data_IF_700576655269
#
_entry.id   IF_700576655269
#
_cell.length_a   1.000
_cell.length_b   1.000
_cell.length_c   1.000
_cell.angle_alpha   90.00
_cell.angle_beta   90.00
_cell.angle_gamma   90.00
#
_symmetry.space_group_name_H-M   'P 1'
#
loop_
_entity.id
_entity.type
_entity.pdbx_description
1 polymer ?
#
# COMPACT_ATOMS: atom_id res chain seq x y z
N UNK A 1 -1.94 -40.68 -26.09
CA UNK A 1 -1.04 -40.24 -25.43
C UNK A 1 -0.42 -41.14 -23.89
N UNK A 2 0.79 -41.44 -23.72
CA UNK A 2 1.07 -42.05 -22.22
C UNK A 2 1.88 -41.46 -21.53
N UNK A 3 1.84 -41.54 -20.18
CA UNK A 3 2.69 -40.77 -19.38
C UNK A 3 4.15 -41.75 -19.31
N UNK A 4 5.01 -41.16 -19.03
CA UNK A 4 6.48 -41.93 -19.06
C UNK A 4 7.29 -41.16 -17.72
N UNK A 5 7.64 -42.16 -16.57
CA UNK A 5 8.76 -41.35 -16.45
C UNK A 5 9.94 -41.22 -16.64
N UNK A 6 10.55 -40.03 -16.89
CA UNK A 6 12.11 -39.87 -17.87
C UNK A 6 12.88 -39.22 -16.18
N UNK A 7 14.70 -40.06 -16.63
CA UNK A 7 15.05 -38.94 -15.36
C UNK A 7 15.50 -38.11 -16.38
N UNK A 8 15.47 -37.12 -15.21
CA UNK A 8 15.84 -35.21 -15.27
C UNK A 8 17.19 -34.97 -16.28
N UNK A 9 18.31 -35.97 -15.66
CA UNK A 9 19.64 -36.03 -16.30
C UNK A 9 19.67 -36.49 -17.52
N UNK A 10 18.33 -37.35 -17.92
CA UNK A 10 18.36 -37.59 -19.56
C UNK A 10 17.49 -36.45 -20.22
N UNK A 11 17.01 -35.28 -19.81
CA UNK A 11 16.00 -34.34 -20.17
C UNK A 11 17.04 -33.32 -20.91
N UNK A 12 16.76 -32.64 -22.38
CA UNK A 12 17.47 -31.26 -23.23
C UNK A 12 16.67 -30.32 -22.41
N UNK A 13 16.95 -29.59 -22.32
CA UNK A 13 16.16 -28.07 -21.64
C UNK A 13 16.82 -27.30 -22.91
N UNK A 14 15.55 -27.11 -23.84
CA UNK A 14 15.57 -26.10 -24.75
C UNK A 14 16.44 -24.93 -24.88
N UNK A 15 17.69 -23.99 -25.47
CA UNK A 15 18.55 -23.32 -24.64
C UNK A 15 18.01 -21.93 -25.14
N UNK A 16 17.18 -21.50 -26.32
CA UNK A 16 16.29 -20.26 -26.93
C UNK A 16 15.30 -20.50 -26.54
N UNK A 17 14.95 -20.95 -24.95
CA UNK A 17 13.40 -20.65 -24.27
C UNK A 17 13.58 -19.38 -24.50
N UNK A 18 12.15 -18.77 -25.40
CA UNK A 18 12.10 -17.22 -25.18
C UNK A 18 11.38 -16.86 -23.38
N UNK A 19 10.64 -18.07 -22.75
CA UNK A 19 10.37 -17.41 -21.54
C UNK A 19 10.95 -17.68 -20.36
N UNK A 20 11.35 -16.78 -19.37
CA UNK A 20 11.54 -17.07 -18.76
C UNK A 20 11.14 -17.59 -17.33
N UNK A 21 11.86 -17.58 -16.14
CA UNK A 21 10.76 -18.09 -15.28
C UNK A 21 11.67 -17.55 -14.06
N UNK A 22 11.75 -16.52 -13.16
CA UNK A 22 11.60 -16.00 -12.01
C UNK A 22 11.59 -16.89 -10.93
N UNK A 23 12.54 -16.63 -9.89
CA UNK A 23 12.69 -17.64 -8.95
C UNK A 23 11.10 -17.80 -8.28
N UNK A 24 10.51 -16.71 -7.60
CA UNK A 24 9.10 -16.50 -7.20
C UNK A 24 8.26 -17.78 -7.77
N UNK A 25 8.32 -17.45 -9.05
CA UNK A 25 6.84 -18.66 -9.38
C UNK A 25 7.89 -20.24 -9.61
N UNK A 26 8.94 -20.16 -10.16
CA UNK A 26 9.76 -21.88 -9.20
C UNK A 26 9.17 -22.30 -8.27
N UNK A 27 9.39 -21.28 -6.91
CA UNK A 27 8.50 -21.33 -5.38
C UNK A 27 7.37 -22.19 -5.28
N UNK A 28 6.76 -21.10 -6.27
CA UNK A 28 5.37 -21.79 -5.76
C UNK A 28 5.18 -22.83 -6.57
N UNK A 29 5.64 -23.13 -7.72
CA UNK A 29 5.47 -24.24 -8.53
C UNK A 29 6.10 -25.35 -7.71
N UNK A 30 7.48 -25.52 -6.80
CA UNK A 30 7.53 -26.14 -6.04
C UNK A 30 7.10 -26.70 -4.92
N UNK A 31 6.18 -25.37 -4.01
CA UNK A 31 5.20 -25.71 -3.28
C UNK A 31 3.73 -26.82 -3.38
N UNK A 32 3.28 -26.20 -5.16
CA UNK A 32 2.05 -26.74 -5.63
C UNK A 32 2.73 -28.14 -5.61
N UNK A 33 4.20 -28.77 -5.89
CA UNK A 33 4.25 -30.04 -6.50
C UNK A 33 4.36 -30.79 -5.25
N UNK A 34 4.86 -30.33 -4.14
CA UNK A 34 4.71 -31.01 -2.83
C UNK A 34 3.51 -31.26 -2.10
N UNK A 35 2.51 -30.48 -2.67
CA UNK A 35 1.01 -30.43 -1.59
C UNK A 35 0.28 -31.31 -2.90
N UNK A 36 0.43 -31.03 -4.17
CA UNK A 36 -1.12 -31.74 -4.47
C UNK A 36 -0.05 -32.95 -5.70
N UNK A 37 0.89 -33.18 -5.76
CA UNK A 37 1.54 -33.61 -6.93
C UNK A 37 1.89 -33.30 -7.78
N UNK A 38 2.52 -34.06 -8.92
CA UNK A 38 3.09 -33.46 -10.48
C UNK A 38 1.68 -33.80 -11.31
N UNK A 39 0.66 -32.47 -11.47
CA UNK A 39 -0.22 -32.40 -11.80
C UNK A 39 -0.44 -32.75 -13.30
N UNK A 40 0.49 -31.80 -14.24
CA UNK A 40 0.72 -31.88 -15.72
C UNK A 40 1.84 -32.06 -16.14
N UNK A 41 1.95 -33.28 -17.17
CA UNK A 41 3.34 -33.90 -17.80
C UNK A 41 4.05 -32.82 -18.49
N UNK A 42 5.51 -32.91 -18.01
CA UNK A 42 6.67 -32.05 -19.11
C UNK A 42 6.19 -32.90 -20.61
N UNK A 43 6.18 -31.93 -21.53
CA UNK A 43 5.87 -32.04 -22.90
C UNK A 43 7.34 -32.75 -23.72
N UNK A 44 8.45 -33.64 -24.33
CA UNK A 44 9.35 -33.95 -24.53
C UNK A 44 9.18 -34.38 -26.09
N UNK A 45 10.18 -33.86 -27.16
CA UNK A 45 10.27 -34.65 -28.50
C UNK A 45 11.09 -35.91 -27.93
N UNK A 46 11.30 -36.42 -29.11
CA UNK A 46 11.87 -38.42 -29.41
C UNK A 46 13.19 -38.31 -29.06
N UNK A 47 13.87 -37.10 -29.01
CA UNK A 47 15.13 -36.78 -28.17
C UNK A 47 15.03 -36.10 -27.38
N UNK A 48 14.38 -36.93 -26.27
CA UNK A 48 14.20 -36.05 -25.50
C UNK A 48 14.53 -34.09 -25.03
N UNK A 49 14.18 -33.77 -26.03
CA UNK A 49 14.47 -32.30 -25.94
C UNK A 49 12.76 -31.42 -25.35
N UNK A 50 13.06 -30.86 -24.33
CA UNK A 50 11.66 -30.03 -23.57
C UNK A 50 11.30 -29.38 -24.36
N UNK A 51 9.81 -29.21 -24.81
CA UNK A 51 8.78 -28.36 -25.34
C UNK A 51 8.40 -27.81 -24.65
N UNK A 52 7.67 -28.20 -23.47
CA UNK A 52 7.04 -27.46 -22.63
C UNK A 52 6.98 -27.85 -21.16
N UNK A 53 7.12 -27.07 -20.36
CA UNK A 53 7.11 -27.45 -19.07
C UNK A 53 8.44 -27.36 -18.09
N UNK A 54 9.33 -26.12 -18.74
CA UNK A 54 10.67 -25.92 -18.24
C UNK A 54 10.39 -25.30 -17.03
N UNK A 55 9.53 -24.68 -16.58
CA UNK A 55 9.73 -24.12 -14.87
C UNK A 55 9.28 -25.38 -14.04
N UNK A 56 8.35 -26.28 -14.58
CA UNK A 56 7.84 -27.10 -13.71
C UNK A 56 9.89 -28.33 -13.79
N UNK A 57 10.39 -28.53 -14.52
CA UNK A 57 11.46 -28.99 -14.40
C UNK A 57 12.32 -28.56 -13.60
N UNK A 58 12.24 -27.21 -13.43
CA UNK A 58 13.10 -26.18 -12.66
C UNK A 58 12.47 -26.67 -11.12
N UNK A 59 11.21 -26.70 -10.82
CA UNK A 59 10.80 -26.37 -9.25
C UNK A 59 11.18 -28.00 -9.24
N UNK A 60 11.12 -28.85 -9.73
CA UNK A 60 11.53 -31.02 -9.69
C UNK A 60 12.97 -30.43 -9.35
N UNK A 61 13.66 -29.74 -10.12
CA UNK A 61 15.09 -29.81 -9.49
C UNK A 61 15.44 -29.76 -8.33
N UNK A 62 14.77 -27.77 -7.65
CA UNK A 62 14.55 -27.59 -6.42
C UNK A 62 14.19 -28.57 -5.29
N UNK A 63 13.39 -29.29 -6.11
CA UNK A 63 13.01 -30.26 -5.07
C UNK A 63 13.90 -31.87 -4.89
N UNK A 64 14.87 -31.46 -5.78
CA UNK A 64 16.00 -32.67 -5.33
C UNK A 64 15.27 -34.12 -6.22
N UNK A 65 14.15 -33.84 -6.80
CA UNK A 65 13.61 -34.96 -7.72
C UNK A 65 14.37 -35.38 -9.09
N UNK A 66 15.03 -37.04 -9.27
CA UNK A 66 15.57 -37.14 -10.07
C UNK A 66 14.62 -37.52 -11.33
N UNK A 67 13.66 -37.97 -11.33
CA UNK A 67 12.61 -38.41 -11.92
C UNK A 67 11.54 -37.15 -12.59
N UNK A 68 11.03 -37.42 -13.73
CA UNK A 68 9.65 -36.33 -13.64
C UNK A 68 8.82 -37.24 -15.07
N UNK A 69 7.60 -37.03 -14.41
CA UNK A 69 6.71 -37.78 -15.51
C UNK A 69 6.25 -36.89 -16.67
N UNK A 70 6.47 -37.45 -18.08
CA UNK A 70 6.81 -36.65 -19.44
C UNK A 70 5.82 -37.34 -20.03
N UNK A 71 5.30 -36.48 -21.14
CA UNK A 71 4.33 -36.87 -22.88
C UNK A 71 5.61 -36.80 -23.60
N UNK A 72 5.55 -37.89 -24.14
CA UNK A 72 6.75 -38.21 -25.58
C UNK A 72 5.89 -37.49 -26.81
N UNK A 73 6.21 -36.88 -27.62
CA UNK A 73 5.50 -36.38 -29.05
C UNK A 73 6.34 -36.86 -29.59
N UNK A 74 5.47 -37.85 -30.54
CA UNK A 74 6.38 -38.42 -31.83
C UNK A 74 5.85 -37.83 -33.11
N UNK A 75 6.35 -38.10 -33.90
CA UNK A 75 6.09 -37.89 -35.51
C UNK A 75 5.85 -36.28 -35.92
N UNK A 76 6.33 -35.46 -34.98
CA UNK A 76 6.05 -33.86 -35.08
C UNK A 76 8.11 -32.99 -36.13
N UNK A 77 7.63 -32.76 -37.04
CA UNK A 77 9.02 -31.71 -37.36
C UNK A 77 9.28 -31.16 -36.60
N UNK A 78 10.23 -30.53 -36.88
CA UNK A 78 10.66 -29.17 -36.09
C UNK A 78 10.46 -28.13 -36.08
N UNK A 79 9.48 -27.56 -37.13
CA UNK A 79 8.80 -26.37 -37.06
C UNK A 79 7.53 -26.76 -36.69
N UNK A 80 6.89 -27.61 -36.45
CA UNK A 80 5.73 -27.91 -35.27
C UNK A 80 6.11 -28.09 -34.26
N UNK A 81 7.54 -28.32 -33.30
CA UNK A 81 7.72 -28.27 -32.37
C UNK A 81 8.00 -26.92 -31.42
N UNK A 82 8.52 -26.48 -33.11
CA UNK A 82 9.04 -24.74 -32.58
C UNK A 82 7.78 -23.96 -32.35
N UNK A 83 6.57 -24.19 -32.95
CA UNK A 83 5.68 -23.61 -32.91
C UNK A 83 4.29 -24.38 -31.57
N UNK A 84 4.73 -25.68 -31.64
CA UNK A 84 3.81 -25.84 -29.86
C UNK A 84 4.53 -25.34 -28.48
N UNK A 85 5.69 -25.20 -28.78
CA UNK A 85 6.58 -24.29 -27.33
C UNK A 85 6.16 -22.92 -27.20
N UNK A 86 6.06 -22.26 -28.44
CA UNK A 86 5.86 -20.72 -28.40
C UNK A 86 3.91 -21.00 -27.78
N UNK A 87 3.75 -21.77 -28.69
CA UNK A 87 1.47 -22.18 -28.16
C UNK A 87 1.56 -22.20 -26.91
N UNK A 88 1.88 -23.33 -26.66
CA UNK A 88 1.91 -23.51 -24.99
C UNK A 88 1.70 -22.24 -24.02
N UNK A 89 3.22 -21.41 -24.16
CA UNK A 89 3.23 -20.50 -23.53
C UNK A 89 2.34 -19.40 -23.82
N UNK A 90 1.92 -19.16 -24.87
CA UNK A 90 1.14 -17.92 -25.96
C UNK A 90 -0.20 -17.77 -25.28
N UNK A 91 -0.82 -19.24 -25.43
CA UNK A 91 -2.27 -19.44 -25.55
C UNK A 91 -2.82 -19.56 -23.81
N UNK A 92 -2.04 -20.08 -23.13
CA UNK A 92 -2.17 -19.85 -21.72
C UNK A 92 -2.14 -18.66 -20.98
N UNK A 93 -1.80 -17.42 -21.67
CA UNK A 93 -1.85 -15.87 -21.49
C UNK A 93 -2.56 -15.33 -22.10
N UNK A 94 -3.13 -15.86 -23.13
CA UNK A 94 -4.40 -15.06 -23.88
C UNK A 94 -5.97 -15.14 -22.71
N UNK A 95 -5.66 -16.32 -22.00
CA UNK A 95 -6.85 -15.78 -20.79
C UNK A 95 -6.94 -14.76 -20.09
N UNK A 96 -7.91 -14.09 -19.85
CA UNK A 96 -8.06 -12.94 -18.75
C UNK A 96 -8.85 -13.58 -17.51
N UNK A 97 -8.28 -12.50 -16.09
CA UNK A 97 -9.19 -12.84 -15.29
C UNK A 97 -10.38 -12.27 -14.94
N UNK A 98 -11.80 -12.92 -14.77
CA UNK A 98 -12.27 -11.94 -13.73
C UNK A 98 -12.35 -12.12 -12.38
N UNK A 99 -11.70 -10.89 -12.01
CA UNK A 99 -10.95 -10.93 -10.94
C UNK A 99 -11.80 -10.43 -9.94
N UNK A 100 -13.44 -10.26 -10.54
CA UNK A 100 -14.11 -9.87 -8.98
C UNK A 100 -14.63 -11.80 -8.48
N UNK A 101 -14.92 -12.35 -9.37
CA UNK A 101 -15.18 -13.66 -8.83
C UNK A 101 -13.60 -14.12 -8.28
N UNK A 102 -12.40 -14.13 -9.03
CA UNK A 102 -11.21 -14.61 -8.56
C UNK A 102 -10.80 -14.13 -6.76
N UNK A 103 -11.45 -12.79 -6.89
CA UNK A 103 -10.87 -12.33 -5.33
C UNK A 103 -12.07 -12.69 -4.36
N UNK A 104 -12.82 -13.20 -4.62
CA UNK A 104 -13.80 -14.21 -3.91
C UNK A 104 -13.57 -15.31 -3.69
N UNK A 105 -13.52 -16.50 -4.34
CA UNK A 105 -12.85 -17.26 -3.94
C UNK A 105 -11.45 -17.45 -3.04
N UNK A 106 -10.57 -16.89 -3.78
CA UNK A 106 -9.42 -16.07 -3.02
C UNK A 106 -9.38 -16.04 -1.74
N UNK A 107 -10.71 -14.74 -0.81
CA UNK A 107 -10.93 -14.53 0.29
C UNK A 107 -11.38 -16.08 1.12
N UNK A 108 -12.06 -17.54 0.61
CA UNK A 108 -12.30 -18.11 1.07
C UNK A 108 -11.15 -19.61 1.69
N UNK A 109 -10.09 -18.91 0.60
CA UNK A 109 -8.70 -19.87 1.31
C UNK A 109 -7.31 -20.01 2.49
N UNK A 110 -7.32 -20.40 3.19
CA UNK A 110 -6.45 -20.49 4.04
C UNK A 110 -4.87 -19.93 3.33
N UNK A 111 -4.33 -18.89 4.59
CA UNK A 111 -3.17 -18.51 4.24
C UNK A 111 -2.20 -19.38 3.19
N UNK A 112 -1.66 -20.98 3.85
CA UNK A 112 -1.06 -21.72 3.27
C UNK A 112 -1.80 -22.12 1.86
N UNK A 113 -3.00 -22.49 1.33
CA UNK A 113 -3.22 -22.56 0.27
C UNK A 113 -3.47 -21.43 -0.60
N UNK A 114 -3.68 -20.09 -0.08
CA UNK A 114 -3.51 -19.06 -0.78
C UNK A 114 -2.00 -18.54 -1.47
N UNK A 115 -1.24 -19.26 -0.62
CA UNK A 115 0.34 -19.29 -0.90
C UNK A 115 0.75 -19.74 -2.32
N UNK A 116 0.02 -21.30 -2.56
CA UNK A 116 -0.12 -21.96 -3.73
C UNK A 116 -0.85 -21.37 -4.92
N UNK A 117 -1.65 -20.15 -4.68
CA UNK A 117 -2.12 -19.41 -5.61
C UNK A 117 -1.04 -18.72 -6.85
N UNK A 118 0.28 -18.27 -6.42
CA UNK A 118 0.69 -17.42 -6.64
C UNK A 118 0.12 -15.97 -7.11
N UNK A 119 -1.18 -15.67 -6.45
CA UNK A 119 -1.98 -14.45 -6.67
C UNK A 119 -1.24 -13.54 -5.38
N UNK A 120 -1.34 -11.87 -5.57
CA UNK A 120 -1.00 -11.17 -4.70
C UNK A 120 -1.90 -11.01 -3.15
N UNK A 121 -1.62 -11.53 -2.01
CA UNK A 121 -2.26 -10.98 -1.31
C UNK A 121 -2.66 -9.63 -1.01
N UNK A 122 -2.16 -8.72 -1.59
CA UNK A 122 -2.86 -7.34 -1.98
C UNK A 122 -4.21 -7.16 -2.39
N UNK A 123 -4.57 -8.64 -3.07
CA UNK A 123 -5.50 -8.42 -3.60
C UNK A 123 -6.63 -8.85 -3.00
N UNK A 124 -6.85 -8.99 -1.43
CA UNK A 124 -7.72 -9.30 -0.54
C UNK A 124 -7.66 -8.68 0.39
N UNK A 125 -6.73 -8.06 0.22
CA UNK A 125 -7.14 -6.59 1.66
C UNK A 125 -7.98 -5.90 1.52
N UNK A 126 -8.78 -5.72 2.18
CA UNK A 126 -10.34 -5.15 2.30
C UNK A 126 -10.49 -4.48 3.33
N UNK A 127 -11.57 -3.36 3.79
CA UNK A 127 -11.55 -2.58 4.90
C UNK A 127 -11.97 -3.75 5.68
N UNK A 128 -11.68 -3.14 7.44
CA UNK A 128 -11.81 -4.21 8.61
C UNK A 128 -12.79 -3.15 9.27
N UNK A 129 -13.64 -3.59 10.44
CA UNK A 129 -14.05 -3.20 11.06
C UNK A 129 -13.53 -2.87 12.60
N UNK A 130 -12.22 -3.52 12.57
CA UNK A 130 -11.24 -2.95 13.56
C UNK A 130 -10.31 -1.56 12.97
N UNK A 131 -9.39 -1.46 11.81
CA UNK A 131 -9.13 -0.62 11.27
C UNK A 131 -9.32 0.67 11.70
N UNK A 132 -10.75 1.08 11.95
CA UNK A 132 -10.68 2.25 12.03
C UNK A 132 -11.57 2.64 14.10
N UNK A 133 -11.12 1.60 14.37
CA UNK A 133 -11.42 2.12 16.11
C UNK A 133 -10.22 2.89 16.86
N UNK A 134 -10.50 3.77 17.55
CA UNK A 134 -9.38 4.38 18.38
C UNK A 134 -10.12 4.71 19.60
N UNK A 135 -9.07 3.86 21.04
CA UNK A 135 -9.01 3.88 21.79
C UNK A 135 -9.82 5.38 22.47
N UNK A 136 -10.10 5.41 23.29
CA UNK A 136 -11.15 6.59 24.08
C UNK A 136 -10.11 6.87 25.29
N UNK A 137 -9.37 5.98 26.02
CA UNK A 137 -8.61 6.33 27.16
C UNK A 137 -7.08 5.65 27.04
N UNK A 138 -6.11 6.29 26.39
CA UNK A 138 -5.18 5.95 26.14
C UNK A 138 -4.33 6.55 27.32
N UNK A 139 -2.88 5.58 27.76
CA UNK A 139 -2.53 6.33 29.16
C UNK A 139 -1.39 7.21 28.34
N UNK A 140 -1.02 8.39 29.53
CA UNK A 140 -0.15 9.47 29.03
C UNK A 140 1.45 8.53 29.27
N UNK A 141 1.73 8.47 28.41
CA UNK A 141 3.12 7.74 28.18
C UNK A 141 4.67 8.91 27.27
N UNK A 142 3.89 9.15 26.30
CA UNK A 142 4.73 10.06 25.39
C UNK A 142 4.88 11.44 25.99
N UNK A 143 6.00 11.83 25.10
CA UNK A 143 6.42 13.25 25.72
C UNK A 143 7.18 13.90 24.57
N UNK A 144 6.73 15.65 23.95
CA UNK A 144 7.87 16.03 22.74
C UNK A 144 9.03 15.89 22.84
N UNK A 145 9.75 15.05 21.69
CA UNK A 145 11.27 14.69 21.48
C UNK A 145 11.58 12.78 21.47
N UNK A 146 10.21 12.51 22.18
CA UNK A 146 10.38 10.83 22.31
C UNK A 146 10.10 10.34 20.92
N UNK A 147 10.83 9.31 20.58
CA UNK A 147 10.78 8.23 19.50
C UNK A 147 10.49 6.96 20.02
N UNK A 148 9.06 6.21 19.68
CA UNK A 148 8.56 5.04 19.61
C UNK A 148 8.80 4.24 18.55
N UNK A 149 9.37 2.85 18.75
CA UNK A 149 9.23 1.64 18.14
C UNK A 149 8.23 0.81 18.42
N UNK A 150 7.30 0.66 16.88
CA UNK A 150 5.83 0.02 17.11
C UNK A 150 5.81 -1.00 16.08
N UNK A 151 6.91 -2.19 16.78
CA UNK A 151 6.96 -3.54 15.76
C UNK A 151 8.45 -3.20 15.00
N UNK A 152 8.02 -2.52 13.21
CA UNK A 152 9.17 -2.18 12.53
C UNK A 152 8.77 -0.77 12.16
N UNK A 153 7.69 -0.16 12.61
CA UNK A 153 7.13 1.21 12.47
C UNK A 153 8.42 1.84 13.55
N UNK A 154 7.92 3.14 13.15
CA UNK A 154 8.16 4.62 14.26
C UNK A 154 7.54 5.58 14.27
N UNK A 155 7.20 6.08 15.61
CA UNK A 155 6.18 7.03 15.61
C UNK A 155 7.65 7.95 16.31
N UNK A 156 7.16 9.18 16.25
CA UNK A 156 7.94 10.39 16.69
C UNK A 156 7.09 11.95 17.69
N UNK A 157 7.19 12.10 18.66
CA UNK A 157 6.53 12.98 19.04
C UNK A 157 6.87 14.40 18.87
N UNK A 158 6.78 15.10 17.77
CA UNK A 158 8.03 15.75 17.21
C UNK A 158 7.17 16.66 16.57
N UNK A 159 7.98 17.87 15.88
CA UNK A 159 7.84 19.12 15.06
C UNK A 159 7.99 18.38 13.42
N UNK A 160 7.31 18.77 12.66
CA UNK A 160 7.36 18.27 11.07
C UNK A 160 8.28 19.29 10.65
N UNK A 161 8.26 20.65 11.17
CA UNK A 161 9.01 21.80 10.55
C UNK A 161 10.35 21.76 10.97
N UNK A 162 11.06 21.05 12.20
CA UNK A 162 12.16 20.71 12.44
C UNK A 162 13.02 19.98 11.50
N UNK A 163 14.07 20.06 11.25
CA UNK A 163 14.71 19.26 10.45
C UNK A 163 15.61 17.99 11.42
N UNK A 164 15.86 18.53 12.34
CA UNK A 164 16.03 18.21 13.44
C UNK A 164 15.89 16.93 13.80
N UNK A 165 14.42 17.44 14.13
CA UNK A 165 13.13 16.10 14.46
C UNK A 165 12.84 15.03 13.54
N UNK A 166 12.59 15.60 12.05
CA UNK A 166 12.89 14.80 11.16
C UNK A 166 14.14 14.19 10.77
N UNK A 167 15.72 14.66 10.77
CA UNK A 167 16.92 13.51 10.89
C UNK A 167 16.17 12.37 11.68
N UNK A 168 16.25 12.82 13.43
CA UNK A 168 16.00 11.95 13.98
C UNK A 168 14.87 10.68 13.90
N UNK A 169 13.77 10.76 13.21
CA UNK A 169 13.04 9.98 12.83
C UNK A 169 13.42 9.40 11.22
N UNK A 170 14.30 10.00 10.53
CA UNK A 170 14.17 9.22 9.35
C UNK A 170 15.67 8.82 9.66
N UNK A 171 16.65 8.60 10.34
CA UNK A 171 17.90 8.33 10.48
C UNK A 171 18.65 8.39 8.64
N UNK A 172 19.22 7.54 8.40
CA UNK A 172 19.48 7.17 6.62
C UNK A 172 18.56 7.01 5.90
N UNK A 173 17.34 6.55 6.30
CA UNK A 173 16.45 6.41 5.41
C UNK A 173 15.69 7.39 4.78
N UNK A 174 15.01 6.94 3.33
CA UNK A 174 14.63 7.75 2.21
C UNK A 174 13.08 6.47 2.30
N UNK A 175 12.05 7.65 2.41
CA UNK A 175 10.49 7.32 2.04
C UNK A 175 10.39 6.74 0.34
N UNK A 176 9.63 5.86 0.30
CA UNK A 176 8.99 5.34 -0.80
C UNK A 176 7.68 5.91 -1.57
N UNK A 177 7.15 6.17 -0.41
CA UNK A 177 5.91 6.84 -1.00
C UNK A 177 5.62 8.14 0.63
N UNK A 178 4.81 9.22 0.37
CA UNK A 178 3.85 9.91 1.31
C UNK A 178 2.74 10.16 1.37
N UNK A 179 1.81 9.83 2.56
CA UNK A 179 0.69 10.03 2.13
C UNK A 179 0.26 10.73 3.82
N UNK A 180 -0.64 12.45 3.90
CA UNK A 180 -0.01 13.04 4.75
C UNK A 180 -1.56 14.04 4.91
N UNK A 181 -1.80 14.67 6.22
CA UNK A 181 -2.94 15.15 5.98
C UNK A 181 -2.51 16.07 7.19
N UNK A 182 -2.10 17.77 5.95
CA UNK A 182 -1.61 18.32 7.10
C UNK A 182 -2.58 19.87 7.36
N UNK A 183 -2.20 20.46 8.61
CA UNK A 183 -3.52 21.45 9.12
C UNK A 183 -3.62 22.37 7.93
N UNK A 184 -5.19 22.50 7.66
CA UNK A 184 -5.20 24.04 6.67
C UNK A 184 -5.68 25.01 6.74
N UNK A 185 -5.53 25.29 9.10
CA UNK A 185 -5.59 26.49 9.52
C UNK A 185 -7.20 26.81 9.07
N UNK A 186 -8.07 25.64 9.53
CA UNK A 186 -9.50 26.14 9.82
C UNK A 186 -10.28 25.78 11.05
N UNK A 187 -9.92 26.88 11.88
CA UNK A 187 -10.31 26.85 13.35
C UNK A 187 -11.58 26.01 13.20
N UNK A 188 -11.13 24.58 12.96
CA UNK A 188 -12.42 23.41 13.64
C UNK A 188 -13.06 23.89 15.33
N UNK A 189 -11.93 24.21 16.28
CA UNK A 189 -12.67 24.05 17.63
C UNK A 189 -13.38 25.24 17.80
N UNK A 190 -13.02 26.59 17.00
CA UNK A 190 -14.35 27.41 17.46
C UNK A 190 -15.79 27.19 16.15
N UNK A 191 -15.36 26.60 15.25
CA UNK A 191 -16.65 25.98 14.47
C UNK A 191 -17.73 25.11 15.10
N UNK A 192 -16.91 24.33 15.72
CA UNK A 192 -17.72 23.27 16.67
C UNK A 192 -18.22 23.77 17.54
N UNK A 193 -17.83 25.04 18.77
CA UNK A 193 -18.03 25.35 19.83
C UNK A 193 -19.14 25.85 19.21
N UNK A 194 -19.22 26.86 18.38
CA UNK A 194 -20.28 27.54 17.86
C UNK A 194 -21.60 26.92 17.33
N UNK A 195 -21.43 25.33 17.08
CA UNK A 195 -22.58 24.40 16.56
C UNK A 195 -22.84 23.70 17.80
N UNK A 196 -22.49 23.60 18.58
CA UNK A 196 -22.87 22.73 19.61
C UNK A 196 -22.47 23.03 21.00
N UNK A 197 -23.45 23.36 21.91
CA UNK A 197 -23.03 23.82 23.07
C UNK A 197 -23.41 22.50 24.25
N UNK A 198 -22.74 21.53 23.54
CA UNK A 198 -22.71 20.25 23.96
C UNK A 198 -21.25 19.28 24.66
N UNK A 199 -20.26 19.43 23.27
CA UNK A 199 -19.51 18.81 23.21
C UNK A 199 -18.01 18.90 24.09
N UNK A 200 -17.68 18.47 25.06
CA UNK A 200 -16.55 19.13 26.11
C UNK A 200 -15.27 18.21 25.83
N UNK A 201 -15.37 17.41 24.87
CA UNK A 201 -14.44 16.60 25.24
C UNK A 201 -13.85 16.49 23.35
N UNK A 202 -13.59 17.41 22.36
CA UNK A 202 -12.81 16.76 21.55
C UNK A 202 -11.27 17.28 21.73
N UNK A 203 -10.41 16.42 21.50
CA UNK A 203 -8.70 17.26 21.40
C UNK A 203 -8.82 18.30 20.60
N UNK A 204 -7.91 19.80 20.95
CA UNK A 204 -7.31 20.20 19.92
C UNK A 204 -6.73 19.64 18.76
N UNK A 205 -6.77 20.18 17.33
CA UNK A 205 -5.89 20.17 16.61
C UNK A 205 -4.56 21.27 16.90
N UNK A 206 -3.50 20.68 16.66
CA UNK A 206 -2.48 22.17 17.35
C UNK A 206 -2.14 22.73 16.15
N UNK A 207 -2.51 24.17 16.00
CA UNK A 207 -1.86 25.17 15.29
C UNK A 207 -2.78 24.89 14.25
N UNK A 208 -3.98 24.16 14.25
CA UNK A 208 -5.22 24.74 13.43
C UNK A 208 -5.85 26.20 13.37
N UNK A 209 -5.52 27.30 14.18
CA UNK A 209 -5.81 28.22 14.54
C UNK A 209 -5.45 29.68 13.92
N UNK A 210 -4.46 29.21 13.08
CA UNK A 210 -3.26 30.16 12.25
C UNK A 210 -3.96 31.17 10.88
N UNK A 211 -5.38 30.34 10.38
CA UNK A 211 -5.81 30.39 9.45
C UNK A 211 -4.64 30.53 8.16
N UNK A 212 -4.66 31.38 7.11
CA UNK A 212 -3.81 31.43 5.96
C UNK A 212 -2.08 31.62 6.29
N UNK A 213 -1.92 31.83 7.24
CA UNK A 213 -0.71 31.45 7.88
C UNK A 213 -0.14 30.26 8.25
N UNK A 214 -0.80 29.13 8.77
CA UNK A 214 -0.95 28.30 9.18
C UNK A 214 -0.01 27.45 7.54
N UNK A 215 -0.60 27.44 6.49
CA UNK A 215 0.05 26.95 5.41
C UNK A 215 1.26 27.47 5.56
N UNK A 216 1.65 28.99 5.28
CA UNK A 216 3.34 29.61 5.36
C UNK A 216 4.15 29.09 5.94
N UNK A 217 3.17 28.93 7.42
CA UNK A 217 4.52 29.16 8.73
C UNK A 217 4.55 27.36 8.79
N UNK A 218 3.48 26.24 8.64
CA UNK A 218 3.87 25.04 9.20
C UNK A 218 4.06 24.51 8.12
N UNK A 219 3.26 23.87 6.75
CA UNK A 219 2.87 23.20 5.96
C UNK A 219 4.21 23.77 5.08
N UNK A 220 4.53 24.53 4.52
CA UNK A 220 5.92 24.67 3.64
C UNK A 220 7.17 24.41 4.60
N UNK A 221 7.36 24.66 5.58
CA UNK A 221 9.18 23.87 5.90
C UNK A 221 8.95 22.15 5.94
N UNK A 222 7.37 21.87 6.66
CA UNK A 222 7.08 20.56 6.28
C UNK A 222 7.31 19.80 5.15
N UNK A 223 6.81 20.40 4.25
CA UNK A 223 6.90 20.20 2.53
C UNK A 223 8.24 20.06 1.99
N UNK A 224 9.21 21.16 2.44
CA UNK A 224 10.66 21.15 2.55
C UNK A 224 11.18 19.59 2.84
N UNK A 225 10.72 19.33 4.14
CA UNK A 225 11.39 18.33 4.58
C UNK A 225 10.97 16.78 4.30
N UNK A 226 9.45 17.01 3.54
CA UNK A 226 8.91 15.65 2.88
C UNK A 226 9.91 15.62 1.53
N UNK A 227 10.10 16.43 0.60
CA UNK A 227 10.68 16.31 -0.63
C UNK A 227 12.24 16.51 -0.41
N UNK A 228 12.77 16.55 0.76
CA UNK A 228 14.26 16.50 0.94
C UNK A 228 14.40 14.27 1.51
N UNK A 229 12.86 13.96 1.96
CA UNK A 229 13.28 12.34 2.71
C UNK A 229 12.93 11.83 1.52
N UNK A 230 11.88 12.44 0.04
CA UNK A 230 11.65 11.07 -0.41
C UNK A 230 12.51 10.91 -1.53
N UNK A 231 12.43 9.51 -2.30
CA UNK A 231 13.40 8.72 -2.98
C UNK A 231 13.01 9.51 -4.26
N UNK A 232 13.84 9.64 -5.39
CA UNK A 232 13.39 9.28 -6.68
C UNK A 232 12.67 8.39 -7.01
N UNK A 233 11.50 8.65 -7.61
CA UNK A 233 10.45 7.63 -8.17
C UNK A 233 9.85 7.85 -6.76
N UNK A 234 9.67 8.74 -5.51
CA UNK A 234 9.01 8.27 -4.67
C UNK A 234 7.64 9.18 -4.61
N UNK A 235 6.86 8.44 -4.16
CA UNK A 235 5.21 9.55 -4.93
C UNK A 235 4.36 9.71 -3.63
N UNK A 236 3.79 10.57 -3.87
CA UNK A 236 2.71 11.54 -2.79
C UNK A 236 1.49 11.40 -2.77
N UNK A 237 0.76 11.56 -1.70
CA UNK A 237 -0.84 11.48 -1.51
C UNK A 237 -0.57 12.83 -0.69
N UNK A 238 -1.23 13.78 -0.87
CA UNK A 238 -1.21 14.87 -0.21
C UNK A 238 -3.02 15.55 0.16
N UNK A 239 -3.62 15.33 1.12
CA UNK A 239 -4.68 15.98 1.55
C UNK A 239 -4.58 17.50 1.61
N UNK A 240 -5.54 17.83 0.90
CA UNK A 240 -6.30 19.37 -0.08
C UNK A 240 -7.87 20.05 0.41
N UNK A 241 -7.53 21.07 0.79
CA UNK A 241 -9.00 21.77 1.21
C UNK A 241 -9.50 21.69 -0.32
N UNK A 242 -10.87 21.58 0.03
CA UNK A 242 -11.92 21.66 -1.33
C UNK A 242 -12.01 22.54 -1.66
N UNK A 243 -10.52 23.57 -2.40
CA UNK A 243 -10.80 24.52 -3.33
C UNK A 243 -10.71 25.80 -2.53
N UNK A 244 -11.01 27.24 -3.53
CA UNK A 244 -10.59 28.75 -2.94
C UNK A 244 -9.34 29.20 -3.10
N UNK A 245 -9.25 29.78 -1.78
CA UNK A 245 -7.83 30.58 -1.90
C UNK A 245 -6.74 29.05 -1.38
N UNK A 246 -7.84 28.67 -0.06
CA UNK A 246 -6.62 27.59 0.60
C UNK A 246 -6.40 26.56 -0.51
N UNK A 247 -7.19 25.91 -1.15
CA UNK A 247 -6.51 24.71 -2.47
C UNK A 247 -5.20 25.25 -2.88
N UNK A 248 -5.69 26.69 -3.66
CA UNK A 248 -4.82 26.54 -4.27
C UNK A 248 -3.21 27.44 -3.40
N UNK A 249 -3.19 27.95 -2.48
CA UNK A 249 -2.20 28.29 -1.77
C UNK A 249 -1.24 26.94 -1.35
N UNK A 250 -2.29 25.82 -0.83
CA UNK A 250 -1.47 24.73 -0.98
C UNK A 250 -0.39 24.05 -2.23
N UNK A 251 -1.28 23.97 -2.90
CA UNK A 251 -0.69 23.87 -4.28
C UNK A 251 0.27 24.65 -4.67
N UNK A 252 0.53 25.36 -4.22
CA UNK A 252 1.48 26.81 -4.51
C UNK A 252 2.83 26.14 -3.47
N UNK A 253 2.59 25.60 -2.31
CA UNK A 253 3.39 25.30 -1.45
C UNK A 253 4.53 24.18 -1.54
N UNK A 254 3.51 23.34 -2.45
CA UNK A 254 3.70 22.17 -2.56
C UNK A 254 5.25 22.09 -4.08
N UNK A 255 4.71 23.06 -4.52
CA UNK A 255 5.36 23.50 -6.25
C UNK A 255 6.99 24.35 -5.63
N UNK A 256 6.74 25.34 -4.27
CA UNK A 256 7.86 25.69 -3.92
C UNK A 256 8.67 25.28 -3.04
N UNK A 257 8.39 23.95 -2.43
CA UNK A 257 8.99 23.24 -1.62
C UNK A 257 9.77 21.78 -2.53
N UNK A 258 9.45 22.08 -3.89
CA UNK A 258 10.22 20.86 -5.24
C UNK A 258 9.18 19.53 -5.03
N UNK A 259 7.85 19.99 -4.88
CA UNK A 259 6.71 18.98 -4.96
C UNK A 259 5.79 19.37 -5.74
N UNK A 260 5.80 18.36 -7.21
CA UNK A 260 4.98 18.98 -8.14
C UNK A 260 3.63 18.40 -8.27
N UNK A 261 2.34 19.03 -7.91
CA UNK A 261 1.50 18.45 -8.06
C UNK A 261 1.05 18.11 -9.67
N UNK A 262 0.76 16.61 -9.78
CA UNK A 262 0.80 16.57 -11.27
C UNK A 262 -0.97 15.96 -11.71
N UNK A 263 -1.72 15.15 -10.35
CA UNK A 263 -3.06 15.23 -10.86
C UNK A 263 -3.61 15.77 -9.66
N UNK A 264 -4.99 15.22 -9.27
CA UNK A 264 -5.75 15.73 -8.19
C UNK A 264 -6.56 14.45 -8.32
N UNK A 265 -6.50 13.77 -7.54
CA UNK A 265 -7.67 12.40 -6.35
C UNK A 265 -8.67 12.96 -6.15
N UNK A 266 -9.81 12.50 -6.06
CA UNK A 266 -11.42 12.98 -5.57
C UNK A 266 -11.36 11.92 -4.45
N UNK A 267 -11.20 12.08 -3.39
CA UNK A 267 -12.42 10.98 -2.83
C UNK A 267 -13.33 11.78 -2.03
N UNK A 268 -14.81 10.93 -2.93
CA UNK A 268 -15.93 11.04 -2.35
C UNK A 268 -16.32 10.06 -1.40
N UNK A 269 -17.39 10.85 -0.65
CA UNK A 269 -17.93 10.25 0.94
C UNK A 269 -19.19 9.55 0.62
N UNK A 270 -19.39 8.81 1.55
CA UNK A 270 -20.26 8.34 1.51
C UNK A 270 -21.35 9.18 1.35
N UNK A 271 -21.78 10.25 2.58
CA UNK A 271 -22.68 11.61 2.71
C UNK A 271 -22.08 12.92 2.69
N UNK A 272 -22.56 13.55 2.38
CA UNK A 272 -22.07 15.46 1.77
C UNK A 272 -21.88 15.52 3.75
N UNK A 273 -21.64 16.95 3.62
CA UNK A 273 -21.00 17.73 4.95
C UNK A 273 -21.86 18.55 4.65
N UNK A 274 -23.06 19.08 5.43
CA UNK A 274 -23.74 20.42 5.48
C UNK A 274 -22.72 21.90 5.61
N UNK A 275 -23.15 22.48 4.61
CA UNK A 275 -22.15 23.61 4.50
C UNK A 275 -22.85 24.78 5.62
N UNK A 276 -23.87 24.41 5.89
CA UNK A 276 -25.13 25.47 6.74
C UNK A 276 -25.40 26.91 5.96
N UNK A 277 -25.80 26.64 4.78
CA UNK A 277 -26.22 27.68 3.80
C UNK A 277 -25.16 28.89 3.32
N UNK A 278 -24.11 28.56 3.77
CA UNK A 278 -22.78 29.19 3.74
C UNK A 278 -22.34 29.41 2.57
N UNK A 279 -22.83 28.30 1.29
CA UNK A 279 -22.42 28.02 0.00
C UNK A 279 -24.01 27.07 -0.45
N UNK A 280 -23.77 27.18 -1.93
CA UNK A 280 -25.14 26.68 -2.44
C UNK A 280 -24.90 25.07 -2.98
N UNK A 281 -23.89 24.34 -2.27
CA UNK A 281 -23.19 23.60 -2.56
C UNK A 281 -23.10 22.62 -1.36
N UNK A 282 -23.12 21.31 -0.99
CA UNK A 282 -22.39 20.66 0.45
C UNK A 282 -21.39 19.87 0.01
N UNK A 283 -20.60 19.59 0.20
CA UNK A 283 -19.12 19.03 0.24
C UNK A 283 -19.57 17.62 0.56
N UNK A 284 -19.64 16.49 -0.73
CA UNK A 284 -19.30 15.40 -0.54
C UNK A 284 -18.19 14.81 -0.79
N UNK A 285 -16.98 15.67 -1.06
CA UNK A 285 -15.76 15.09 -1.86
C UNK A 285 -14.12 15.95 -0.75
N UNK A 286 -13.39 15.16 -0.78
CA UNK A 286 -12.17 15.83 -0.36
C UNK A 286 -10.99 15.68 -1.31
N UNK A 287 -10.25 16.93 -1.93
CA UNK A 287 -9.85 16.51 -2.93
C UNK A 287 -7.71 15.95 -2.09
N UNK A 288 -7.31 15.02 -3.37
CA UNK A 288 -5.82 14.60 -2.82
C UNK A 288 -5.21 14.73 -3.67
N UNK A 289 -4.24 15.88 -3.64
CA UNK A 289 -3.11 16.07 -4.15
C UNK A 289 -2.36 15.03 -4.48
N UNK A 290 -1.52 14.64 -5.78
CA UNK A 290 -1.14 13.16 -6.50
C UNK A 290 0.18 13.82 -7.33
N UNK A 291 1.11 12.82 -6.86
CA UNK A 291 2.51 13.26 -7.90
C UNK A 291 3.35 12.29 -7.26
N UNK A 292 4.48 12.36 -8.12
CA UNK A 292 6.14 11.66 -7.89
C UNK A 292 7.50 12.88 -7.82
N UNK A 293 8.29 12.30 -7.03
CA UNK A 293 9.48 13.47 -7.60
C UNK A 293 10.70 12.16 -8.35
N UNK A 294 10.73 12.82 -9.53
CA UNK A 294 11.52 12.67 -10.51
C UNK A 294 10.90 11.89 -12.08
N UNK A 295 11.35 10.87 -11.99
CA UNK A 295 11.29 9.81 -12.71
C UNK A 295 10.39 8.79 -11.98
N UNK A 296 8.92 8.08 -11.85
CA UNK A 296 8.48 7.29 -11.89
C UNK A 296 8.31 5.86 -12.52
N UNK A 297 7.82 4.90 -11.77
CA UNK A 297 7.31 3.39 -12.69
C UNK A 297 5.54 3.20 -12.05
N UNK A 298 5.24 3.10 -12.80
CA UNK A 298 3.68 2.53 -12.47
C UNK A 298 4.24 0.84 -11.57
N UNK A 299 3.89 0.43 -10.17
CA UNK A 299 3.57 -0.37 -9.56
C UNK A 299 2.60 -1.48 -9.58
N UNK A 300 1.78 -1.31 -9.87
CA UNK A 300 1.03 -2.22 -10.52
C UNK A 300 0.93 -2.87 -11.48
N UNK A 301 0.63 -4.15 -11.87
CA UNK A 301 0.39 -5.36 -13.03
C UNK A 301 -0.18 -4.92 -13.85
N UNK A 302 -0.28 -3.57 -14.55
CA UNK A 302 -0.93 -2.60 -15.43
C UNK A 302 -2.61 -2.49 -15.46
N UNK A 303 -3.12 -3.30 -13.93
CA UNK A 303 -4.10 -2.25 -13.56
C UNK A 303 -4.41 -1.05 -12.84
N UNK A 304 -5.03 0.25 -13.98
CA UNK A 304 -5.00 1.44 -13.28
C UNK A 304 -6.44 1.50 -12.03
N UNK A 305 -6.08 2.30 -11.07
CA UNK A 305 -7.17 2.46 -10.45
C UNK A 305 -7.69 4.23 -11.00
N UNK A 306 -9.24 4.15 -10.71
CA UNK A 306 -9.36 5.76 -11.59
C UNK A 306 -8.93 6.91 -10.01
N UNK A 307 -9.27 8.25 -10.65
CA UNK A 307 -8.77 9.06 -9.90
C UNK A 307 -9.98 9.41 -8.98
N UNK A 308 -11.22 8.95 -8.87
CA UNK A 308 -12.75 8.96 -8.10
C UNK A 308 -12.32 7.81 -7.01
N UNK A 309 -12.42 7.96 -5.51
CA UNK A 309 -12.45 6.97 -4.38
C UNK A 309 -13.51 6.98 -3.73
N UNK A 310 -14.47 6.10 -4.02
CA UNK A 310 -15.64 6.36 -3.65
C UNK A 310 -15.41 5.02 -1.93
N UNK A 311 -15.03 6.23 -1.07
CA UNK A 311 -14.90 5.27 0.11
C UNK A 311 -15.50 5.53 1.01
N UNK A 312 -15.88 5.33 1.94
CA UNK A 312 -17.19 6.02 3.32
C UNK A 312 -16.47 6.39 4.39
N UNK A 313 -16.74 7.48 5.40
CA UNK A 313 -16.28 8.18 6.20
C UNK A 313 -16.24 6.72 7.51
N UNK A 314 -15.13 7.34 8.44
CA UNK A 314 -15.21 6.17 9.32
C UNK A 314 -16.69 6.69 10.02
N UNK A 315 -17.27 5.56 10.80
CA UNK A 315 -17.94 5.80 11.96
C UNK A 315 -17.55 7.20 12.69
N UNK A 316 -18.64 8.15 13.14
CA UNK A 316 -18.01 9.41 13.88
C UNK A 316 -17.41 8.97 15.02
N UNK A 317 -16.05 8.70 15.27
CA UNK A 317 -15.56 8.99 16.82
C UNK A 317 -15.64 10.70 17.20
N UNK A 318 -16.68 10.41 18.55
CA UNK A 318 -16.31 11.87 19.51
C UNK A 318 -15.15 12.44 19.64
N UNK A 319 -14.13 11.61 19.58
CA UNK A 319 -12.44 12.36 20.13
C UNK A 319 -11.99 12.53 18.77
N UNK A 320 -12.07 12.18 17.56
CA UNK A 320 -11.69 12.67 16.40
C UNK A 320 -12.24 13.23 15.39
N UNK A 321 -13.06 14.28 15.29
CA UNK A 321 -13.77 14.38 14.46
C UNK A 321 -13.50 14.56 12.75
N UNK A 322 -11.91 14.49 12.21
CA UNK A 322 -11.65 14.40 11.31
C UNK A 322 -10.56 13.22 10.46
N UNK A 323 -10.91 12.72 11.53
CA UNK A 323 -10.44 11.00 11.37
C UNK A 323 -10.57 10.40 9.51
N UNK A 324 -9.39 10.47 8.82
CA UNK A 324 -9.50 9.60 7.75
C UNK A 324 -9.89 7.91 7.60
N UNK A 325 -10.60 7.53 6.92
CA UNK A 325 -10.42 6.36 7.04
C UNK A 325 -9.03 5.33 6.78
N UNK A 326 -8.73 4.17 7.15
CA UNK A 326 -7.76 3.81 6.96
C UNK A 326 -7.95 2.80 5.63
N UNK A 327 -8.60 2.55 4.79
CA UNK A 327 -8.97 1.95 3.51
C UNK A 327 -8.61 3.40 2.69
N UNK A 328 -8.51 4.38 2.73
CA UNK A 328 -7.77 5.55 2.24
C UNK A 328 -6.42 5.54 1.57
N UNK A 329 -5.92 4.88 3.30
CA UNK A 329 -4.57 4.79 2.94
C UNK A 329 -3.92 3.25 1.95
N UNK A 330 -5.14 2.39 2.38
CA UNK A 330 -4.42 1.23 2.42
C UNK A 330 -4.76 1.39 0.46
N UNK A 331 -5.76 1.93 0.21
CA UNK A 331 -5.99 2.09 -1.91
C UNK A 331 -4.62 2.94 -2.04
N UNK A 332 -3.70 4.14 -1.02
CA UNK A 332 -2.93 4.27 -1.78
C UNK A 332 -1.71 3.85 -1.76
N UNK A 333 -1.67 3.21 -0.43
CA UNK A 333 -0.11 1.91 -0.73
C UNK A 333 -0.09 0.87 -1.16
N UNK A 334 -1.90 0.73 -1.77
CA UNK A 334 -1.58 -0.61 -2.63
C UNK A 334 -0.91 -0.31 -3.97
N UNK A 335 -1.57 0.62 -4.12
CA UNK A 335 -1.64 1.20 -5.85
C UNK A 335 -0.16 1.77 -5.77
N UNK A 336 0.50 2.21 -4.95
CA UNK A 336 2.01 3.02 -5.34
C UNK A 336 3.25 2.53 -4.37
N UNK A 337 3.46 1.40 -3.75
CA UNK A 337 3.92 0.57 -2.77
C UNK A 337 4.15 -0.62 -3.10
N UNK A 338 5.63 -1.66 -2.55
CA UNK A 338 5.32 -3.06 -2.55
C UNK A 338 5.55 -3.36 -1.02
N UNK A 339 5.42 -4.38 -0.62
CA UNK A 339 5.83 -4.56 0.74
C UNK A 339 6.89 -4.05 1.18
N UNK A 340 7.31 -3.79 2.41
CA UNK A 340 8.99 -3.62 3.05
C UNK A 340 8.86 -2.21 2.60
N UNK A 341 8.28 -1.87 2.06
CA UNK A 341 8.61 -0.21 1.37
C UNK A 341 7.85 0.86 2.30
N UNK A 342 9.05 1.81 2.63
CA UNK A 342 8.83 2.92 3.88
C UNK A 342 7.59 4.31 3.52
N UNK A 343 6.52 4.15 3.83
CA UNK A 343 5.89 4.92 3.94
C UNK A 343 6.38 6.59 5.15
N UNK A 344 5.83 7.84 4.82
CA UNK A 344 5.89 8.56 5.86
C UNK A 344 4.70 9.28 5.61
N UNK A 345 4.54 9.68 7.00
CA UNK A 345 3.52 10.54 7.34
C UNK A 345 3.88 11.74 8.66
N UNK A 346 3.56 12.87 8.34
CA UNK A 346 4.56 13.87 9.24
C UNK A 346 3.59 14.65 9.71
N UNK A 347 2.20 14.53 9.96
CA UNK A 347 0.76 14.97 10.21
C UNK A 347 -0.08 13.57 10.85
N UNK A 348 0.33 12.75 11.83
CA UNK A 348 -0.21 11.43 11.48
C UNK A 348 -1.53 11.23 12.44
N UNK A 349 -1.28 12.26 13.06
CA UNK A 349 -2.66 12.34 13.57
C UNK A 349 -3.07 11.20 14.64
N UNK A 350 -4.45 10.51 14.75
CA UNK A 350 -5.05 9.28 15.39
C UNK A 350 -3.90 7.89 14.93
N UNK A 351 -3.30 8.02 13.54
CA UNK A 351 -2.45 7.20 13.57
C UNK A 351 -2.69 6.27 12.56
N UNK A 352 -3.78 6.73 11.53
CA UNK A 352 -4.77 5.35 10.62
C UNK A 352 -3.62 5.02 9.40
N UNK A 353 -2.57 5.87 8.88
CA UNK A 353 -1.57 5.75 7.77
C UNK A 353 -0.54 4.60 8.71
N UNK A 354 -0.43 4.32 9.74
CA UNK A 354 0.84 3.38 10.42
C UNK A 354 0.13 2.40 10.38
N UNK A 355 -1.65 1.71 10.98
CA UNK A 355 -2.62 1.11 11.08
C UNK A 355 -2.26 0.49 9.07
N UNK A 356 -2.45 1.27 8.35
CA UNK A 356 -2.79 0.90 7.10
C UNK A 356 -1.54 -0.13 6.34
N UNK A 357 -0.19 1.05 7.04
CA UNK A 357 0.97 0.29 6.72
C UNK A 357 0.85 -1.38 7.68
N UNK A 358 0.71 -1.30 8.50
CA UNK A 358 0.80 -2.80 9.46
C UNK A 358 0.08 -3.61 8.40
N UNK A 359 -1.32 -3.39 8.03
CA UNK A 359 -2.08 -3.78 7.53
C UNK A 359 -1.87 -4.89 6.13
N UNK A 360 -0.99 -3.87 5.13
CA UNK A 360 -0.40 -3.81 3.92
C UNK A 360 0.92 -4.33 3.99
N UNK A 361 1.62 -5.09 4.92
CA UNK A 361 3.24 -5.30 5.33
C UNK A 361 3.74 -4.46 4.71
N UNK A 362 3.87 -2.98 5.24
CA UNK A 362 4.27 -2.04 4.58
C UNK A 362 5.20 -1.01 6.37
N UNK A 363 6.47 -0.45 5.71
CA UNK A 363 6.74 0.26 6.97
C UNK A 363 6.13 1.73 7.06
N UNK A 364 5.82 2.18 8.33
CA UNK A 364 5.71 3.72 8.53
C UNK A 364 6.32 4.24 9.54
N UNK A 365 7.38 5.39 9.06
CA UNK A 365 7.86 6.30 9.81
C UNK A 365 6.91 7.85 9.83
N UNK A 366 6.22 7.77 10.99
CA UNK A 366 5.44 8.87 10.94
C UNK A 366 5.59 9.81 12.44
N UNK A 367 5.08 10.90 12.42
CA UNK A 367 5.81 12.39 13.05
C UNK A 367 4.18 12.72 13.56
N UNK A 368 3.89 13.25 14.80
CA UNK A 368 2.77 14.03 15.85
C UNK A 368 3.36 14.46 16.31
N UNK A 369 3.18 15.86 16.48
CA UNK A 369 3.58 17.17 17.72
C UNK A 369 2.09 17.13 18.63
N UNK A 370 1.06 16.44 19.02
CA UNK A 370 0.81 16.15 19.87
C UNK A 370 1.12 15.27 20.94
N UNK A 371 1.49 15.16 22.17
CA UNK A 371 1.70 13.42 23.09
C UNK A 371 0.59 13.33 23.47
N UNK A 372 -0.49 13.95 23.18
CA UNK A 372 -1.80 13.00 23.72
C UNK A 372 -2.76 12.14 22.32
N UNK A 373 -2.19 12.41 21.25
CA UNK A 373 -2.09 11.65 19.75
C UNK A 373 -1.39 10.60 19.26
N UNK A 374 0.27 11.21 20.43
CA UNK A 374 1.41 10.23 20.01
C UNK A 374 0.46 8.64 21.31
N UNK A 375 0.23 8.90 22.52
CA UNK A 375 -0.45 8.22 22.97
C UNK A 375 -1.35 7.42 22.28
N UNK A 376 -2.58 7.87 22.14
CA UNK A 376 -3.41 7.21 21.08
C UNK A 376 -3.16 6.53 20.23
N UNK A 377 -2.30 6.98 19.30
CA UNK A 377 -1.24 6.09 18.02
C UNK A 377 -0.91 5.07 18.59
N UNK A 378 -0.19 5.05 19.65
CA UNK A 378 0.74 3.74 20.70
C UNK A 378 -0.47 2.41 21.48
N UNK A 379 -1.29 3.18 21.36
CA UNK A 379 -2.47 2.56 22.09
C UNK A 379 -2.96 1.45 21.00
N UNK A 380 -3.42 2.38 19.74
CA UNK A 380 -4.15 2.13 19.07
C UNK A 380 -3.46 0.82 18.42
N UNK A 381 -1.85 0.74 18.18
CA UNK A 381 -1.37 -0.20 17.45
C UNK A 381 -1.34 -1.47 18.49
N UNK A 382 -1.01 -1.16 19.83
CA UNK A 382 -1.19 -2.17 20.88
C UNK A 382 -2.29 -2.98 20.80
N UNK A 383 -3.76 -2.46 20.46
CA UNK A 383 -4.42 -3.19 20.59
C UNK A 383 -5.27 -3.93 19.57
N UNK A 384 -4.84 -2.78 17.79
CA UNK A 384 -4.72 -4.09 16.46
C UNK A 384 -3.78 -4.92 16.60
N UNK A 385 -2.18 -5.08 16.97
CA UNK A 385 -1.18 -5.67 16.49
C UNK A 385 -1.08 -7.09 18.04
N UNK A 386 -1.41 -6.74 18.97
CA UNK A 386 -1.05 -6.95 20.01
C UNK A 386 0.37 -7.19 20.71
N UNK A 387 1.10 -6.29 20.36
CA UNK A 387 2.51 -6.21 19.87
C UNK A 387 2.83 -5.02 20.91
N UNK A 388 3.62 -4.61 21.84
CA UNK A 388 3.66 -3.35 22.77
C UNK A 388 4.89 -2.91 22.09
N UNK A 389 4.63 -1.63 22.17
CA UNK A 389 5.60 -0.42 21.83
C UNK A 389 6.66 0.08 22.48
N UNK A 390 8.00 0.16 22.21
CA UNK A 390 8.91 0.57 23.35
C UNK A 390 9.17 2.01 22.79
N UNK A 391 9.87 2.67 23.89
CA UNK A 391 10.49 3.98 23.49
C UNK A 391 12.17 3.55 23.63
N UNK A 392 12.86 4.38 22.06
CA UNK A 392 13.91 4.11 21.71
C UNK A 392 14.95 5.61 21.81
#
# INVERSE_FOLDING_TARGET
>A
MQVIDLEISNLRPYEKNARRHPQKQIDVLAKNIERFGFTTPVLVSEDNEVIAGHGRLLALKQLGRTEVPCVRMEGLTKEEIKALRLADNQIASMGEWDMGLAIEELKGLSDEMFDLTGFDKDLIIGPDEQDDIIPENAPPVAKLGDIWALGRHRVMCGDSMKKEDVAMLMGDKKADMVFTDPPYGVDYQKKTENIVNQRKNILPVANDNLGKDALKLIVFPAFQNIANNLKNGGVYYICSPQGGELGLMMMMMMMDAGIECRHMIVWKKDRAVFSMGRLDYDYQHEPILYGWRGSHKHIGNGQYKTSVWDIPRPSASKLHPTMKPVELMVNAILNSTKEEDLVIDYFLGSGSTLIACEKTNRICYGMELDPKYVDVIIERYEQYTGTKAQKI
#
